data_IF_044394998441
#
_entry.id   IF_044394998441
#
_cell.length_a   1.000
_cell.length_b   1.000
_cell.length_c   1.000
_cell.angle_alpha   90.00
_cell.angle_beta   90.00
_cell.angle_gamma   90.00
#
_symmetry.space_group_name_H-M   'P 1'
#
loop_
_entity.id
_entity.type
_entity.pdbx_description
1 polymer ?
#
# COMPACT_ATOMS: atom_id res chain seq x y z
N UNK A 1 1.97 -8.11 25.31
CA UNK A 1 3.07 -7.46 24.49
C UNK A 1 2.59 -5.94 24.06
N UNK A 2 2.78 -4.81 24.78
CA UNK A 2 2.82 -3.75 23.84
C UNK A 2 3.61 -3.18 23.16
N UNK A 3 3.17 -2.74 22.30
CA UNK A 3 3.86 -2.21 21.00
C UNK A 3 3.32 -0.65 20.87
N UNK A 4 4.70 0.32 20.71
CA UNK A 4 4.43 1.69 20.67
C UNK A 4 5.06 2.04 18.87
N UNK A 5 3.96 2.66 18.13
CA UNK A 5 4.96 3.31 17.09
C UNK A 5 4.63 4.93 16.83
N UNK A 6 5.77 4.84 16.39
CA UNK A 6 6.05 6.28 16.28
C UNK A 6 6.15 7.39 15.15
N UNK A 7 5.08 7.63 14.48
CA UNK A 7 5.17 8.37 13.16
C UNK A 7 6.06 9.53 13.35
N UNK A 8 6.98 10.10 12.16
CA UNK A 8 7.32 11.13 12.27
C UNK A 8 7.94 11.53 10.50
N UNK A 9 7.73 12.71 10.71
CA UNK A 9 7.39 13.54 9.52
C UNK A 9 9.13 13.57 8.45
N UNK A 10 10.24 13.56 9.14
CA UNK A 10 11.50 13.74 8.67
C UNK A 10 12.48 12.96 9.26
N UNK A 11 13.63 12.89 8.40
CA UNK A 11 14.62 11.81 8.82
C UNK A 11 15.89 12.47 10.11
N UNK A 12 15.44 14.05 10.31
CA UNK A 12 16.11 14.46 11.53
C UNK A 12 15.62 14.01 12.74
N UNK A 13 14.24 13.68 13.00
CA UNK A 13 13.31 12.93 13.98
C UNK A 13 13.91 11.48 14.23
N UNK A 14 13.72 11.26 13.16
CA UNK A 14 14.31 9.51 13.24
C UNK A 14 16.12 9.31 13.90
N UNK A 15 16.32 10.60 13.64
CA UNK A 15 18.08 10.45 13.80
C UNK A 15 18.04 10.84 15.03
N UNK A 16 17.05 11.29 15.74
CA UNK A 16 17.04 12.00 17.29
C UNK A 16 16.69 10.99 18.04
N UNK A 17 15.65 10.19 17.34
CA UNK A 17 15.18 9.29 18.72
C UNK A 17 16.00 7.97 18.55
N UNK A 18 16.89 7.61 17.51
CA UNK A 18 17.76 6.55 17.32
C UNK A 18 18.53 6.89 18.23
N UNK A 19 19.09 8.09 18.30
CA UNK A 19 20.18 8.66 19.63
C UNK A 19 19.77 8.58 21.06
N UNK A 20 18.69 9.05 21.13
CA UNK A 20 18.24 9.22 22.45
C UNK A 20 17.88 7.21 23.13
N UNK A 21 17.24 6.79 21.95
CA UNK A 21 16.84 5.41 22.21
C UNK A 21 18.39 4.33 22.49
N UNK A 22 19.81 4.40 21.92
CA UNK A 22 20.56 4.11 21.93
C UNK A 22 21.12 4.23 23.98
N UNK A 23 21.07 5.58 23.80
CA UNK A 23 21.65 5.79 24.95
C UNK A 23 21.34 5.58 26.82
N UNK A 24 19.54 5.30 26.02
CA UNK A 24 18.63 4.25 26.79
C UNK A 24 18.84 3.09 26.66
N UNK A 25 19.68 2.52 26.15
CA UNK A 25 19.88 0.69 25.82
C UNK A 25 18.84 0.36 25.38
N UNK A 26 17.29 0.67 24.71
CA UNK A 26 16.42 0.43 24.33
C UNK A 26 16.88 -0.56 23.10
N UNK A 27 16.28 -1.53 22.73
CA UNK A 27 16.13 -2.45 21.15
C UNK A 27 15.16 -1.73 20.74
N UNK A 28 15.13 -0.80 19.65
CA UNK A 28 14.36 -1.18 18.63
C UNK A 28 14.40 -1.53 17.53
N UNK A 29 13.53 -1.27 16.38
CA UNK A 29 13.41 -1.67 14.82
C UNK A 29 12.71 -0.58 14.11
N UNK A 30 12.99 -0.41 13.23
CA UNK A 30 12.51 0.85 12.33
C UNK A 30 11.66 -0.05 10.88
N UNK A 31 10.44 -0.21 10.99
CA UNK A 31 10.24 -0.15 9.69
C UNK A 31 9.47 0.77 8.96
N UNK A 32 10.18 1.25 7.83
CA UNK A 32 9.95 2.25 6.65
C UNK A 32 8.57 1.56 6.27
N UNK A 33 7.23 2.09 5.80
CA UNK A 33 6.66 2.03 5.27
C UNK A 33 7.32 1.61 3.92
N UNK A 34 6.85 0.68 3.16
CA UNK A 34 6.96 0.85 1.56
C UNK A 34 6.47 1.43 0.71
N UNK A 35 6.87 2.36 0.30
CA UNK A 35 6.09 3.06 -0.89
C UNK A 35 5.47 1.81 -2.04
N UNK A 36 4.28 2.67 -2.52
CA UNK A 36 3.79 2.03 -4.05
C UNK A 36 4.99 1.68 -4.41
N UNK A 37 5.65 0.43 -5.37
CA UNK A 37 6.47 0.62 -6.26
C UNK A 37 5.59 1.27 -7.86
N UNK A 38 6.55 1.47 -8.39
CA UNK A 38 6.41 2.58 -10.25
C UNK A 38 5.05 1.58 -10.67
N UNK A 39 5.50 0.60 -10.74
CA UNK A 39 4.78 -0.49 -11.57
C UNK A 39 3.07 -0.69 -10.56
N UNK A 40 3.27 -0.85 -9.36
CA UNK A 40 1.67 -0.99 -8.87
C UNK A 40 0.96 0.76 -8.62
N UNK A 41 1.15 1.52 -8.90
CA UNK A 41 0.93 2.78 -9.05
C UNK A 41 0.60 2.73 -10.29
N UNK A 42 1.15 2.79 -11.25
CA UNK A 42 0.60 2.41 -13.01
C UNK A 42 -0.78 1.29 -12.70
N UNK A 43 -0.82 0.79 -12.73
CA UNK A 43 -1.67 -0.45 -12.39
C UNK A 43 -2.69 0.45 -11.83
N UNK A 44 -3.11 0.70 -10.46
CA UNK A 44 -4.18 1.41 -9.70
C UNK A 44 -4.73 2.31 -10.41
N UNK A 45 -3.55 3.57 -11.44
CA UNK A 45 -4.06 4.44 -11.79
C UNK A 45 -4.94 4.07 -13.47
N UNK A 46 -4.31 3.07 -13.95
CA UNK A 46 -5.21 2.58 -15.17
C UNK A 46 -6.23 2.20 -14.55
N UNK A 47 -6.34 1.08 -13.29
CA UNK A 47 -7.58 0.71 -12.87
C UNK A 47 -9.10 1.84 -13.07
N UNK A 48 -8.34 3.05 -12.07
CA UNK A 48 -9.09 4.13 -11.51
C UNK A 48 -9.91 4.61 -13.03
N UNK A 49 -8.76 4.80 -14.27
CA UNK A 49 -9.17 5.43 -15.57
C UNK A 49 -9.78 4.25 -16.27
N UNK A 50 -9.78 2.90 -16.27
CA UNK A 50 -11.05 2.18 -17.14
C UNK A 50 -12.15 2.12 -16.52
N UNK A 51 -12.34 2.52 -14.71
CA UNK A 51 -13.48 2.24 -14.33
C UNK A 51 -14.10 3.99 -15.05
N UNK A 52 -13.40 4.81 -14.80
CA UNK A 52 -14.04 5.94 -15.15
C UNK A 52 -14.67 6.49 -16.57
N UNK A 53 -13.90 5.21 -17.60
CA UNK A 53 -14.31 5.37 -18.60
C UNK A 53 -15.19 3.64 -19.22
N UNK A 54 -15.88 3.33 -18.18
CA UNK A 54 -16.93 1.94 -17.99
C UNK A 54 -16.33 1.04 -18.78
N UNK A 55 -15.07 0.79 -19.16
CA UNK A 55 -13.59 -0.28 -19.27
C UNK A 55 -13.84 -1.71 -18.05
N UNK A 56 -15.29 -1.62 -17.27
CA UNK A 56 -15.18 -2.47 -16.24
C UNK A 56 -16.43 -3.38 -16.46
N UNK A 57 -16.34 -4.38 -16.00
CA UNK A 57 -17.40 -5.41 -16.28
C UNK A 57 -17.72 -6.18 -14.92
N UNK A 58 -19.21 -6.07 -14.66
CA UNK A 58 -19.96 -6.90 -13.50
C UNK A 58 -19.31 -8.13 -13.68
N UNK A 59 -19.11 -9.46 -12.44
CA UNK A 59 -19.10 -10.29 -12.21
C UNK A 59 -20.51 -11.18 -13.05
N UNK A 60 -21.97 -10.69 -12.99
CA UNK A 60 -22.75 -11.13 -13.49
C UNK A 60 -23.05 -10.91 -15.02
N UNK A 61 -22.40 -9.78 -15.44
CA UNK A 61 -21.93 -9.35 -17.03
C UNK A 61 -21.18 -10.72 -17.82
N UNK A 62 -20.13 -10.71 -16.99
CA UNK A 62 -19.23 -11.45 -17.41
C UNK A 62 -19.82 -12.99 -17.32
N UNK A 63 -20.14 -13.28 -16.22
CA UNK A 63 -21.11 -14.95 -16.16
C UNK A 63 -21.68 -15.14 -17.19
N UNK A 64 -22.76 -14.21 -17.60
CA UNK A 64 -24.08 -14.03 -18.61
C UNK A 64 -23.02 -14.46 -20.32
N UNK A 65 -22.58 -13.74 -20.43
CA UNK A 65 -21.11 -13.44 -21.89
C UNK A 65 -21.00 -14.99 -21.75
N UNK A 66 -20.13 -15.60 -20.62
CA UNK A 66 -19.36 -16.55 -20.66
C UNK A 66 -20.21 -18.01 -21.08
N UNK A 67 -21.55 -17.77 -20.54
CA UNK A 67 -22.29 -18.78 -20.95
C UNK A 67 -23.24 -19.03 -22.19
N UNK A 68 -23.38 -17.60 -22.67
CA UNK A 68 -23.59 -17.44 -24.40
C UNK A 68 -22.58 -18.24 -24.90
N UNK A 69 -21.16 -18.49 -24.64
CA UNK A 69 -20.41 -18.57 -25.32
C UNK A 69 -19.90 -20.56 -25.70
N UNK A 70 -20.67 -20.57 -24.48
CA UNK A 70 -20.66 -22.07 -24.57
C UNK A 70 -21.90 -23.53 -24.55
N UNK A 71 -22.88 -22.56 -25.30
CA UNK A 71 -24.12 -23.11 -26.01
C UNK A 71 -23.76 -23.19 -27.74
#
# INVERSE_FOLDING_TARGET
MNTITIHTDNENQINLLKALLKELKINFEINKEENLTEWQKEKILKGISDISEGKFSSSKSVSEKARKCLR
#
